data_IF_325076425649
#
_entry.id   IF_325076425649
#
_cell.length_a   1.000
_cell.length_b   1.000
_cell.length_c   1.000
_cell.angle_alpha   90.00
_cell.angle_beta   90.00
_cell.angle_gamma   90.00
#
_symmetry.space_group_name_H-M   'P 1'
#
loop_
_entity.id
_entity.type
_entity.pdbx_description
1 polymer ?
#
# COMPACT_ATOMS: atom_id res chain seq x y z
N UNK A 1 -20.14 11.12 6.78
CA UNK A 1 -18.88 10.99 6.49
C UNK A 1 -18.99 9.99 5.67
N UNK A 2 -18.10 9.83 4.25
CA UNK A 2 -18.31 8.88 2.78
C UNK A 2 -17.07 8.56 2.42
N UNK A 3 -16.12 7.26 2.55
CA UNK A 3 -15.12 7.20 1.71
C UNK A 3 -15.72 6.55 0.50
N UNK A 4 -15.22 6.98 -0.56
CA UNK A 4 -14.94 6.25 -1.51
C UNK A 4 -13.84 5.64 -2.48
N UNK A 5 -13.84 4.52 -2.58
CA UNK A 5 -12.74 3.50 -3.04
C UNK A 5 -12.78 2.79 -4.03
N UNK A 6 -12.13 2.95 -5.03
CA UNK A 6 -12.08 2.35 -6.28
C UNK A 6 -10.51 1.29 -6.84
N UNK A 7 -11.10 0.16 -7.50
CA UNK A 7 -9.59 -0.34 -7.89
C UNK A 7 -9.73 -0.55 -9.64
N UNK A 8 -8.42 0.21 -10.01
CA UNK A 8 -8.65 0.00 -11.52
C UNK A 8 -7.61 -0.63 -11.67
N UNK A 9 -7.69 -1.81 -13.17
CA UNK A 9 -6.45 -2.44 -14.27
C UNK A 9 -6.49 -1.48 -15.42
N UNK A 10 -5.24 -1.69 -15.64
CA UNK A 10 -4.87 -0.84 -16.58
C UNK A 10 -3.63 -2.38 -17.50
N UNK A 11 -4.04 -2.04 -18.83
CA UNK A 11 -3.07 -2.63 -18.96
C UNK A 11 -2.06 -1.54 -19.98
N UNK A 12 -0.77 -2.09 -20.15
CA UNK A 12 0.39 -0.92 -20.17
C UNK A 12 0.84 -1.88 -21.65
N UNK A 13 0.92 -2.25 -22.53
CA UNK A 13 0.83 -2.99 -24.10
C UNK A 13 2.24 -2.65 -24.54
N UNK A 14 2.79 -1.77 -24.97
CA UNK A 14 3.60 -1.08 -24.88
C UNK A 14 4.83 -1.03 -24.12
N UNK A 15 4.70 -1.18 -22.66
CA UNK A 15 5.94 -1.26 -22.05
C UNK A 15 6.59 -2.75 -21.64
N UNK A 16 7.83 -2.34 -22.27
CA UNK A 16 9.02 -3.19 -22.18
C UNK A 16 9.59 -3.47 -20.78
N UNK A 17 9.13 -3.04 -19.75
CA UNK A 17 10.20 -2.49 -18.50
C UNK A 17 9.70 -2.20 -17.57
N UNK A 18 10.20 -2.61 -16.27
CA UNK A 18 9.29 -1.43 -14.78
C UNK A 18 9.42 -0.67 -15.05
N UNK A 19 10.30 0.23 -15.60
CA UNK A 19 11.03 1.39 -15.17
C UNK A 19 9.63 2.78 -16.64
N UNK A 20 9.78 1.91 -17.82
CA UNK A 20 8.40 2.03 -18.80
C UNK A 20 7.47 2.10 -18.29
N UNK A 21 6.58 1.08 -17.47
CA UNK A 21 5.22 1.22 -16.76
C UNK A 21 5.50 2.34 -15.43
N UNK A 22 6.29 2.32 -14.46
CA UNK A 22 6.36 3.73 -13.40
C UNK A 22 6.43 5.01 -14.35
N UNK A 23 6.51 5.47 -15.57
CA UNK A 23 6.77 6.29 -16.49
C UNK A 23 5.31 6.68 -16.84
N UNK A 24 4.77 5.46 -17.41
CA UNK A 24 2.78 5.51 -17.84
C UNK A 24 2.24 6.53 -16.54
N UNK A 25 2.26 5.29 -15.33
CA UNK A 25 1.56 5.23 -14.03
C UNK A 25 1.80 6.61 -13.72
N UNK A 26 3.11 7.33 -13.59
CA UNK A 26 3.12 8.91 -13.08
C UNK A 26 2.58 9.52 -13.89
N UNK A 27 2.34 9.66 -14.84
CA UNK A 27 1.51 10.33 -15.96
C UNK A 27 0.30 10.67 -15.20
N UNK A 28 -0.48 9.67 -15.56
CA UNK A 28 -1.74 9.54 -14.92
C UNK A 28 -1.90 9.56 -13.51
N UNK A 29 -1.33 9.20 -12.38
CA UNK A 29 -1.17 9.59 -10.87
C UNK A 29 -1.01 10.99 -11.12
N UNK A 30 0.10 11.81 -11.45
CA UNK A 30 0.35 13.30 -11.20
C UNK A 30 -1.28 13.76 -11.89
N UNK A 31 -1.58 13.25 -12.88
CA UNK A 31 -2.71 14.38 -13.56
C UNK A 31 -4.12 14.18 -12.82
N UNK A 32 -4.58 12.75 -12.26
CA UNK A 32 -5.54 13.19 -11.37
C UNK A 32 -5.02 13.77 -10.21
N UNK A 33 -3.92 13.45 -9.12
CA UNK A 33 -4.14 14.54 -8.28
C UNK A 33 -4.07 15.73 -8.43
N UNK A 34 -3.79 16.38 -9.65
CA UNK A 34 -3.26 17.91 -9.98
C UNK A 34 -5.07 18.11 -10.04
N UNK A 35 -5.60 17.29 -10.84
CA UNK A 35 -7.12 17.72 -11.14
C UNK A 35 -8.03 17.11 -9.72
N UNK A 36 -7.97 16.48 -9.05
CA UNK A 36 -9.34 16.00 -8.29
C UNK A 36 -8.65 15.68 -6.98
N UNK A 37 -9.37 16.06 -5.44
CA UNK A 37 -8.49 15.18 -4.19
C UNK A 37 -9.08 14.15 -4.44
N UNK A 38 -7.92 13.04 -4.87
CA UNK A 38 -7.83 12.07 -4.83
C UNK A 38 -6.57 11.40 -4.27
N UNK A 39 -6.54 10.60 -3.72
CA UNK A 39 -5.61 9.43 -3.40
C UNK A 39 -5.31 8.39 -4.22
N UNK A 40 -4.43 8.13 -4.77
CA UNK A 40 -4.04 6.83 -5.61
C UNK A 40 -2.55 6.52 -5.45
N UNK A 41 -2.87 5.34 -5.86
CA UNK A 41 -1.41 4.34 -5.27
C UNK A 41 -1.27 3.12 -6.10
N UNK A 42 -0.72 2.62 -6.46
CA UNK A 42 -0.68 1.43 -7.16
C UNK A 42 -0.58 0.20 -6.05
N UNK A 43 -1.39 -0.84 -6.12
CA UNK A 43 -1.36 -1.72 -5.33
C UNK A 43 -1.52 -3.51 -5.21
N UNK A 44 -1.18 -3.68 -6.53
CA UNK A 44 -1.11 -4.89 -6.96
C UNK A 44 -0.29 -5.07 -8.31
N UNK A 45 0.33 -6.11 -9.09
CA UNK A 45 1.02 -6.35 -9.87
C UNK A 45 2.26 -5.48 -10.48
N UNK A 46 2.70 -5.25 -9.48
CA UNK A 46 3.61 -4.37 -9.34
C UNK A 46 5.33 -5.10 -10.39
N UNK A 47 5.36 -6.03 -10.01
CA UNK A 47 6.52 -6.78 -11.27
C UNK A 47 6.14 -6.99 -12.68
N UNK A 48 4.83 -6.62 -13.13
CA UNK A 48 4.27 -6.90 -14.15
C UNK A 48 4.50 -5.69 -15.22
N UNK A 49 4.84 -5.54 -15.90
CA UNK A 49 5.62 -4.37 -16.35
C UNK A 49 4.03 -4.01 -17.53
N UNK A 50 3.18 -5.02 -18.22
CA UNK A 50 2.44 -5.01 -19.09
C UNK A 50 0.81 -4.39 -18.50
N UNK A 51 0.36 -4.30 -16.88
CA UNK A 51 -0.44 -4.87 -16.13
C UNK A 51 -0.54 -3.96 -15.14
N UNK A 52 -0.96 -2.91 -14.39
CA UNK A 52 -1.13 -2.06 -13.21
C UNK A 52 -2.58 -2.33 -12.60
N UNK A 53 -2.67 -2.31 -11.15
CA UNK A 53 -3.99 -2.41 -10.59
C UNK A 53 -3.23 -0.56 -9.42
N UNK A 54 -3.88 0.11 -9.76
CA UNK A 54 -4.29 1.23 -9.37
C UNK A 54 -5.46 1.21 -8.18
N UNK A 55 -5.06 1.85 -6.93
CA UNK A 55 -6.16 2.38 -6.09
C UNK A 55 -6.59 3.58 -6.22
N UNK A 56 -7.77 3.66 -5.97
CA UNK A 56 -8.25 5.82 -5.84
C UNK A 56 -9.03 5.96 -4.55
N UNK A 57 -9.19 6.22 -3.37
CA UNK A 57 -9.90 7.55 -2.64
C UNK A 57 -9.84 8.48 -2.79
N UNK A 58 -11.35 8.70 -2.35
CA UNK A 58 -11.83 9.98 -2.02
C UNK A 58 -12.64 10.14 -0.77
N UNK A 59 -12.75 11.22 -0.72
CA UNK A 59 -13.56 11.42 0.65
C UNK A 59 -14.39 12.42 1.13
N UNK A 60 -15.76 12.52 1.43
CA UNK A 60 -16.71 13.73 1.05
C UNK A 60 -17.99 13.66 2.66
N UNK A 61 -18.29 14.40 2.58
CA UNK A 61 -19.77 14.37 3.38
C UNK A 61 -20.82 14.01 2.95
N UNK A 62 -20.87 13.84 1.66
CA UNK A 62 -22.42 13.42 1.14
C UNK A 62 -22.04 12.19 0.17
N UNK A 63 -23.15 10.94 -0.14
CA UNK A 63 -22.47 9.81 -1.07
C UNK A 63 -22.60 10.31 -2.15
N UNK A 64 -23.36 11.12 -2.63
CA UNK A 64 -23.67 11.61 -4.13
C UNK A 64 -22.29 12.37 -4.80
N UNK A 65 -22.18 13.01 -3.65
CA UNK A 65 -20.93 13.97 -4.42
C UNK A 65 -19.69 12.97 -4.07
N UNK A 66 -18.97 11.83 -3.29
CA UNK A 66 -18.23 10.93 -3.80
C UNK A 66 -18.27 10.13 -4.72
N UNK A 67 -19.69 9.54 -5.04
CA UNK A 67 -19.94 8.73 -6.32
C UNK A 67 -19.83 9.94 -7.66
N UNK A 68 -20.13 11.07 -7.49
CA UNK A 68 -19.76 11.82 -8.99
C UNK A 68 -18.34 11.96 -9.24
N UNK A 69 -17.72 11.94 -7.72
CA UNK A 69 -16.21 12.24 -8.33
C UNK A 69 -14.95 10.77 -8.81
N UNK A 70 -16.14 9.45 -8.20
CA UNK A 70 -15.30 8.52 -8.31
C UNK A 70 -15.85 8.43 -9.96
N UNK A 71 -16.81 8.37 -10.48
CA UNK A 71 -17.50 8.32 -11.82
C UNK A 71 -16.17 9.28 -12.63
N UNK A 72 -16.13 10.37 -12.13
CA UNK A 72 -15.36 11.89 -12.81
C UNK A 72 -14.04 11.20 -13.25
N UNK A 73 -13.47 10.63 -11.84
CA UNK A 73 -11.90 10.26 -11.73
C UNK A 73 -12.04 9.20 -12.57
N UNK A 74 -12.62 8.25 -12.81
CA UNK A 74 -12.49 6.87 -13.78
C UNK A 74 -12.70 7.39 -15.35
N UNK A 75 -13.73 8.23 -15.64
CA UNK A 75 -13.58 8.73 -16.60
C UNK A 75 -12.54 9.55 -17.40
N UNK A 76 -12.01 10.38 -16.66
CA UNK A 76 -10.76 10.95 -17.08
C UNK A 76 -9.20 10.04 -16.78
N UNK A 77 -9.60 9.11 -16.27
CA UNK A 77 -8.70 7.96 -16.53
C UNK A 77 -8.45 7.44 -18.07
N UNK A 78 -9.84 7.00 -18.62
CA UNK A 78 -10.41 6.39 -19.96
C UNK A 78 -10.00 7.39 -21.12
N UNK A 79 -10.43 8.82 -20.80
CA UNK A 79 -10.01 9.88 -21.61
C UNK A 79 -8.81 10.30 -21.96
N UNK A 80 -7.80 9.90 -21.12
CA UNK A 80 -6.13 10.11 -21.23
C UNK A 80 -5.46 8.99 -22.38
N UNK A 81 -6.34 7.98 -22.73
CA UNK A 81 -5.93 7.29 -23.64
C UNK A 81 -4.07 7.04 -23.14
N UNK A 82 -4.34 6.84 -22.04
CA UNK A 82 -2.64 6.17 -21.40
C UNK A 82 -2.26 4.75 -21.28
N UNK A 83 -3.35 4.56 -20.94
CA UNK A 83 -3.08 2.61 -20.79
C UNK A 83 -4.86 2.53 -20.60
N UNK A 84 -4.95 1.20 -21.81
CA UNK A 84 -6.86 1.16 -21.41
C UNK A 84 -7.26 -0.07 -20.32
N UNK A 85 -8.18 0.66 -19.74
CA UNK A 85 -9.07 0.48 -18.35
C UNK A 85 -9.63 -1.08 -18.84
N UNK A 86 -9.22 -1.85 -17.85
CA UNK A 86 -9.72 -3.58 -18.44
C UNK A 86 -10.90 -3.78 -17.26
N UNK A 87 -10.27 -3.50 -15.92
CA UNK A 87 -11.64 -3.47 -14.98
C UNK A 87 -12.05 -2.37 -14.15
N UNK A 88 -12.92 -1.92 -13.39
CA UNK A 88 -12.56 -1.32 -12.34
C UNK A 88 -13.81 -1.89 -11.17
N UNK A 89 -13.54 -1.87 -10.38
CA UNK A 89 -14.32 -2.14 -9.03
C UNK A 89 -14.29 -1.26 -8.12
N UNK A 90 -15.65 -0.87 -7.39
CA UNK A 90 -15.62 0.54 -6.84
C UNK A 90 -16.83 0.20 -5.64
N UNK A 91 -16.35 0.53 -4.31
CA UNK A 91 -17.10 0.87 -3.01
C UNK A 91 -17.36 1.92 -2.24
N UNK A 92 -18.26 2.46 -1.77
CA UNK A 92 -18.40 3.35 -0.78
C UNK A 92 -18.84 2.86 0.38
N UNK A 93 -18.47 3.57 1.30
CA UNK A 93 -17.93 3.24 2.87
C UNK A 93 -18.64 4.45 3.66
N UNK A 94 -19.79 4.15 4.33
CA UNK A 94 -20.66 5.17 5.04
C UNK A 94 -19.65 5.10 6.74
N UNK A 95 -19.03 6.18 7.46
CA UNK A 95 -18.47 6.19 8.65
C UNK A 95 -19.50 7.52 8.75
N UNK A 96 -19.77 6.86 10.40
CA UNK A 96 -21.29 7.54 11.13
C UNK A 96 -22.47 6.85 11.50
N UNK A 97 -23.45 7.10 11.76
CA UNK A 97 -24.39 6.49 12.12
C UNK A 97 -24.86 5.03 12.07
N UNK A 98 -24.60 3.99 11.20
CA UNK A 98 -24.60 2.85 11.17
C UNK A 98 -23.81 2.16 12.57
N UNK A 99 -22.92 3.24 13.16
CA UNK A 99 -21.94 2.41 14.09
C UNK A 99 -22.61 2.85 15.41
N UNK A 100 -23.60 3.73 15.80
CA UNK A 100 -24.54 4.32 16.59
C UNK A 100 -25.77 4.05 16.82
N UNK A 101 -26.21 3.86 15.32
CA UNK A 101 -27.68 3.15 15.54
C UNK A 101 -28.28 1.33 16.02
N UNK A 102 -28.25 1.94 17.26
CA UNK A 102 -28.57 0.92 18.14
C UNK A 102 -30.01 0.30 17.82
N UNK A 103 -30.25 -0.35 16.72
CA UNK A 103 -31.79 -1.09 16.65
C UNK A 103 -32.42 -1.15 15.22
N UNK A 104 -31.38 -1.33 13.91
CA UNK A 104 -31.68 -1.26 12.91
C UNK A 104 -30.99 -2.47 12.31
N UNK A 105 -31.24 -3.30 12.43
CA UNK A 105 -31.07 -4.60 11.20
C UNK A 105 -31.80 -4.43 10.05
N UNK A 106 -30.86 -3.93 9.33
CA UNK A 106 -31.97 -3.59 7.92
C UNK A 106 -30.99 -4.41 6.92
N UNK A 107 -31.71 -6.04 6.91
CA UNK A 107 -31.05 -6.82 5.68
C UNK A 107 -30.14 -6.10 4.89
N UNK A 108 -28.70 -7.29 4.95
CA UNK A 108 -27.98 -6.88 3.95
C UNK A 108 -28.67 -8.15 3.28
N UNK A 109 -29.24 -7.96 2.11
CA UNK A 109 -29.43 -8.81 1.06
C UNK A 109 -28.60 -10.13 0.99
N UNK A 110 -29.13 -11.72 0.68
CA UNK A 110 -28.45 -12.52 0.30
C UNK A 110 -27.07 -12.13 -0.59
N UNK A 111 -25.98 -12.30 0.36
CA UNK A 111 -24.84 -12.71 -0.58
C UNK A 111 -25.00 -14.17 -0.29
N UNK A 112 -25.08 -15.06 -1.91
CA UNK A 112 -25.29 -16.45 -1.86
C UNK A 112 -23.58 -16.92 -1.62
N UNK A 113 -23.30 -16.85 -0.31
CA UNK A 113 -21.28 -17.32 -0.02
C UNK A 113 -21.92 -18.98 -0.89
N UNK A 114 -21.16 -19.03 -2.26
CA UNK A 114 -20.72 -20.11 -2.49
C UNK A 114 -19.61 -20.93 -1.17
N UNK A 115 -20.16 -21.88 -1.03
CA UNK A 115 -19.36 -22.67 -0.05
C UNK A 115 -17.79 -22.69 -0.19
N UNK A 116 -16.55 -22.24 0.57
CA UNK A 116 -15.23 -22.60 0.74
C UNK A 116 -15.17 -23.66 1.90
N UNK A 117 -14.61 -24.99 1.84
CA UNK A 117 -14.37 -26.09 2.06
C UNK A 117 -13.76 -25.81 3.77
N UNK A 118 -14.63 -26.40 4.60
CA UNK A 118 -14.69 -26.35 5.76
C UNK A 118 -13.12 -27.28 6.11
N UNK A 119 -11.77 -26.50 7.08
CA UNK A 119 -10.98 -26.93 7.71
C UNK A 119 -9.77 -25.93 7.92
N UNK A 120 -10.07 -24.62 8.81
CA UNK A 120 -10.00 -24.18 9.56
C UNK A 120 -10.50 -24.37 11.17
N UNK A 121 -9.77 -24.91 12.64
CA UNK A 121 -9.83 -24.40 13.17
C UNK A 121 -10.21 -23.20 13.77
N UNK A 122 -11.55 -23.17 13.83
CA UNK A 122 -12.53 -21.93 15.05
C UNK A 122 -11.28 -21.73 16.12
N UNK A 123 -10.70 -20.89 16.47
CA UNK A 123 -10.49 -20.63 17.89
C UNK A 123 -11.48 -19.31 18.68
N UNK A 124 -12.57 -20.05 19.06
CA UNK A 124 -13.55 -19.26 19.28
C UNK A 124 -13.07 -18.33 20.80
N UNK A 125 -12.30 -16.90 20.40
CA UNK A 125 -11.75 -16.07 21.40
C UNK A 125 -13.40 -15.59 21.81
N UNK A 126 -13.92 -15.33 23.28
CA UNK A 126 -14.46 -14.20 23.42
C UNK A 126 -14.04 -12.49 22.44
N UNK A 127 -15.33 -12.13 22.41
CA UNK A 127 -14.99 -10.25 22.30
C UNK A 127 -14.05 -9.86 23.50
N UNK A 128 -14.00 -9.92 24.27
CA UNK A 128 -13.58 -9.61 25.87
C UNK A 128 -11.70 -10.30 25.55
N UNK A 129 -11.62 -10.97 25.29
CA UNK A 129 -10.45 -11.68 25.05
C UNK A 129 -9.97 -11.24 23.90
N UNK A 130 -10.40 -10.88 22.64
CA UNK A 130 -9.50 -10.31 21.07
C UNK A 130 -9.20 -8.97 21.37
N UNK A 131 -10.24 -8.08 22.47
CA UNK A 131 -10.14 -7.27 22.95
C UNK A 131 -8.49 -6.92 23.85
N UNK A 132 -8.68 -7.18 24.49
CA UNK A 132 -7.47 -7.91 25.54
C UNK A 132 -5.97 -7.74 24.99
N UNK A 133 -6.41 -8.48 24.06
CA UNK A 133 -5.23 -9.79 22.99
C UNK A 133 -4.68 -8.52 22.25
N UNK A 134 -5.52 -7.76 21.64
CA UNK A 134 -5.16 -6.12 20.84
C UNK A 134 -4.85 -4.88 21.96
N UNK A 135 -5.44 -4.69 23.23
CA UNK A 135 -4.37 -4.03 23.93
C UNK A 135 -3.36 -4.17 24.54
N UNK A 136 -3.12 -5.82 24.71
CA UNK A 136 -1.64 -5.88 25.11
C UNK A 136 -0.47 -5.86 23.53
N UNK A 137 -1.18 -6.03 22.72
CA UNK A 137 -0.08 -6.24 21.55
C UNK A 137 0.23 -4.41 20.96
N UNK A 138 -1.02 -3.68 21.51
CA UNK A 138 -0.95 -1.90 21.17
C UNK A 138 0.06 -1.56 22.33
N UNK A 139 0.37 -2.07 23.57
CA UNK A 139 0.71 -1.62 24.56
C UNK A 139 2.10 -1.97 24.66
N UNK A 140 2.50 -3.19 23.83
CA UNK A 140 4.03 -4.03 24.21
C UNK A 140 4.82 -3.00 22.36
N UNK A 141 3.66 -2.90 21.88
CA UNK A 141 4.15 -1.81 20.49
C UNK A 141 4.94 -0.53 21.19
N UNK A 142 3.59 0.05 21.75
CA UNK A 142 3.92 1.12 22.70
C UNK A 142 4.98 1.32 23.80
N UNK A 143 5.46 0.12 24.20
CA UNK A 143 6.61 0.27 25.24
C UNK A 143 8.06 -0.04 24.18
N UNK A 144 7.90 0.07 22.99
CA UNK A 144 9.61 -0.77 22.59
C UNK A 144 9.45 -1.80 22.58
N UNK A 145 8.95 -2.86 23.14
CA UNK A 145 9.32 -3.85 23.25
C UNK A 145 9.04 -4.98 21.78
N UNK A 146 9.67 -4.66 20.88
CA UNK A 146 9.32 -5.34 19.33
C UNK A 146 10.73 -6.45 19.85
N UNK A 147 9.92 -7.76 20.26
CA UNK A 147 10.31 -8.85 19.68
C UNK A 147 10.70 -8.76 17.79
N UNK A 148 11.86 -9.36 16.95
CA UNK A 148 11.47 -9.62 15.71
C UNK A 148 11.01 -9.78 15.37
N UNK A 149 9.87 -9.65 14.29
CA UNK A 149 9.05 -10.05 13.16
C UNK A 149 9.14 -11.26 13.39
N UNK A 150 10.85 -11.70 12.47
CA UNK A 150 10.76 -13.20 12.79
C UNK A 150 10.46 -14.31 13.72
N UNK A 151 10.54 -13.72 15.18
CA UNK A 151 10.39 -14.59 15.81
C UNK A 151 9.17 -14.67 16.11
N UNK A 152 8.20 -13.58 15.76
CA UNK A 152 6.45 -13.42 15.97
C UNK A 152 6.07 -15.00 14.72
N UNK A 153 6.76 -14.79 13.62
CA UNK A 153 6.34 -15.70 12.43
C UNK A 153 6.78 -16.97 12.49
N UNK A 154 7.27 -17.26 13.38
CA UNK A 154 8.29 -19.19 13.64
C UNK A 154 9.16 -19.16 12.67
N UNK A 155 9.51 -18.18 12.67
CA UNK A 155 10.89 -17.99 11.37
C UNK A 155 12.09 -17.75 12.07
N UNK A 156 12.28 -18.56 13.40
CA UNK A 156 13.39 -18.72 14.10
C UNK A 156 14.78 -19.24 13.58
N UNK A 157 14.74 -19.53 13.04
CA UNK A 157 16.02 -20.37 11.95
C UNK A 157 16.76 -19.92 10.93
N UNK A 158 16.73 -18.76 10.58
CA UNK A 158 17.32 -17.72 9.58
C UNK A 158 18.74 -17.66 10.50
N UNK A 159 19.10 -17.65 11.48
CA UNK A 159 20.28 -16.96 12.07
C UNK A 159 21.14 -18.73 12.11
N UNK A 160 20.64 -20.03 11.96
CA UNK A 160 21.28 -20.94 12.31
C UNK A 160 22.06 -21.27 11.00
N UNK A 161 21.85 -20.84 9.86
CA UNK A 161 22.59 -21.11 8.31
C UNK A 161 24.03 -20.50 8.15
N UNK A 162 24.33 -20.13 9.32
CA UNK A 162 25.97 -19.34 8.95
C UNK A 162 27.16 -20.23 10.06
N UNK A 163 26.55 -21.45 10.41
CA UNK A 163 27.38 -22.21 10.89
C UNK A 163 27.52 -23.84 9.74
N UNK A 164 28.27 -23.90 9.22
CA UNK A 164 29.13 -24.79 8.15
C UNK A 164 29.26 -24.64 7.12
N UNK A 165 31.08 -24.56 7.02
CA UNK A 165 31.90 -25.16 5.68
C UNK A 165 32.19 -23.92 4.69
N UNK A 166 33.41 -23.56 4.78
CA UNK A 166 34.01 -22.79 3.68
C UNK A 166 34.11 -24.19 2.02
N UNK A 167 33.71 -22.81 1.21
CA UNK A 167 34.49 -22.54 0.12
C UNK A 167 33.53 -21.40 -1.04
N UNK A 168 34.47 -20.62 -1.28
CA UNK A 168 34.41 -19.55 -2.80
C UNK A 168 33.87 -17.98 -2.29
N UNK A 169 35.17 -17.45 -2.49
CA UNK A 169 34.63 -16.12 -1.88
C UNK A 169 33.79 -15.06 -2.78
N UNK A 170 32.86 -14.30 -2.01
CA UNK A 170 32.92 -12.34 -2.31
C UNK A 170 32.62 -11.83 -0.66
N UNK A 171 33.76 -11.93 0.06
CA UNK A 171 33.68 -11.15 1.37
C UNK A 171 33.13 -9.91 1.03
N UNK A 172 31.72 -9.71 2.38
CA UNK A 172 31.15 -8.42 2.84
C UNK A 172 32.62 -7.26 2.68
N UNK A 173 32.48 -6.47 1.65
CA UNK A 173 33.03 -5.23 1.94
C UNK A 173 33.16 -4.60 3.38
N UNK A 174 34.13 -4.91 4.31
CA UNK A 174 34.17 -4.14 5.05
C UNK A 174 34.68 -2.86 5.34
N UNK A 175 33.92 -2.10 5.75
CA UNK A 175 33.71 -0.40 5.55
C UNK A 175 35.39 0.22 5.97
N UNK A 176 35.96 0.58 5.00
CA UNK A 176 37.32 1.41 4.36
C UNK A 176 37.21 2.14 6.18
N UNK A 177 38.72 2.49 6.49
CA UNK A 177 38.93 2.99 7.48
C UNK A 177 38.41 4.49 7.28
N UNK A 178 37.77 4.92 7.55
CA UNK A 178 37.18 6.59 7.34
C UNK A 178 36.65 6.96 8.60
N UNK A 179 37.29 7.74 9.45
CA UNK A 179 36.78 7.99 10.42
C UNK A 179 35.53 8.26 10.88
N UNK A 180 34.72 8.24 12.50
CA UNK A 180 33.42 8.65 12.37
C UNK A 180 32.82 9.57 11.81
N UNK A 181 32.39 10.15 10.81
CA UNK A 181 31.93 11.65 10.20
C UNK A 181 30.94 11.72 11.73
N UNK A 182 31.21 12.71 12.31
CA UNK A 182 30.32 14.21 12.98
C UNK A 182 28.77 13.71 12.67
N UNK A 183 27.80 14.27 13.03
CA UNK A 183 26.05 14.55 12.40
C UNK A 183 25.98 16.00 11.67
N UNK A 184 27.15 16.69 11.74
CA UNK A 184 26.91 17.29 11.39
C UNK A 184 27.89 17.68 10.11
N UNK A 185 28.91 16.81 10.21
CA UNK A 185 29.63 16.57 8.42
C UNK A 185 28.56 15.54 7.72
N UNK A 186 28.09 14.28 8.14
CA UNK A 186 27.03 14.22 7.65
C UNK A 186 25.98 14.56 6.93
N UNK A 187 25.18 15.78 7.47
CA UNK A 187 24.46 16.61 7.44
C UNK A 187 24.57 17.30 6.12
N UNK A 188 26.19 17.99 6.09
CA UNK A 188 26.23 18.99 5.04
C UNK A 188 26.56 18.10 3.57
N UNK A 189 27.04 17.19 4.40
CA UNK A 189 27.72 16.23 2.50
C UNK A 189 25.62 15.99 2.28
N UNK A 190 24.73 15.34 2.99
CA UNK A 190 23.38 15.28 2.39
C UNK A 190 23.30 16.73 1.69
N UNK A 191 23.30 17.26 2.21
CA UNK A 191 22.88 18.99 1.39
C UNK A 191 23.60 19.75 -0.05
N UNK A 192 25.24 18.59 0.17
CA UNK A 192 25.75 18.94 -1.48
C UNK A 192 25.40 18.30 -2.46
N UNK A 193 24.64 17.11 -2.40
CA UNK A 193 24.06 16.20 -2.72
C UNK A 193 22.48 16.58 -3.62
N UNK A 194 22.08 17.52 -2.69
CA UNK A 194 20.71 18.13 -3.26
C UNK A 194 21.09 19.17 -4.27
N UNK A 195 21.54 19.19 -5.16
CA UNK A 195 22.14 19.65 -6.42
C UNK A 195 20.17 20.84 -6.67
N UNK A 196 20.76 22.38 -6.63
CA UNK A 196 19.17 22.88 -7.15
C UNK A 196 19.43 23.16 -8.38
N UNK A 197 20.59 22.88 -9.73
CA UNK A 197 20.41 23.45 -10.52
C UNK A 197 20.65 23.39 -12.28
N UNK A 198 20.14 21.83 -12.19
CA UNK A 198 20.14 21.41 -13.60
C UNK A 198 19.08 21.57 -14.57
N UNK A 199 18.35 22.86 -14.65
CA UNK A 199 16.99 22.82 -15.29
C UNK A 199 17.58 24.85 -16.36
N UNK A 200 18.99 24.69 -15.90
CA UNK A 200 19.88 25.95 -16.90
C UNK A 200 21.14 25.61 -17.27
N UNK A 201 20.78 25.41 -18.78
CA UNK A 201 22.59 25.25 -19.62
C UNK A 201 21.85 23.97 -20.55
N UNK A 202 21.62 24.90 -21.70
CA UNK A 202 21.81 24.16 -22.97
C UNK A 202 21.05 23.58 -23.71
#
# INVERSE_FOLDING_TARGET
MFVGVARLTLQIPDSGSLKSKRQVLRRVTDRLKARFNVAVAEVEDQDLWQKASLALAVVGNERRHVDEQLEKIIHSVEEMYVAPLVSRETEILGFGDQLFASGQTASRGSFSAQAVDEDAEELDLSPEQAAAHSEAAIARFLRGERGSLAEAEGLGEWESRHEGGMDGGTGRPSPSSGGRMTFDEARARARSLRNPRDWEKK
#
